data_IF_294838646926
#
_entry.id   IF_294838646926
#
_cell.length_a   1.000
_cell.length_b   1.000
_cell.length_c   1.000
_cell.angle_alpha   90.00
_cell.angle_beta   90.00
_cell.angle_gamma   90.00
#
_symmetry.space_group_name_H-M   'P 1'
#
loop_
_entity.id
_entity.type
_entity.pdbx_description
1 polymer ?
#
# COMPACT_ATOMS: atom_id res chain seq x y z
N UNK A 1 -21.84 -13.51 11.97
CA UNK A 1 -21.40 -14.77 12.23
C UNK A 1 -21.43 -15.74 10.98
N UNK A 2 -20.62 -16.56 10.74
CA UNK A 2 -20.72 -17.58 9.66
C UNK A 2 -21.20 -19.09 10.59
N UNK A 3 -22.00 -19.60 9.65
CA UNK A 3 -22.05 -21.25 10.46
C UNK A 3 -21.72 -22.25 9.84
N UNK A 4 -21.30 -23.51 10.38
CA UNK A 4 -20.71 -24.85 9.52
C UNK A 4 -22.15 -24.74 8.64
N UNK A 5 -21.42 -25.51 7.36
CA UNK A 5 -22.59 -26.10 6.44
C UNK A 5 -22.23 -27.96 6.84
N UNK A 6 -22.90 -28.37 7.31
CA UNK A 6 -22.87 -29.84 7.50
C UNK A 6 -23.00 -30.55 6.50
N UNK A 7 -23.60 -30.24 5.08
CA UNK A 7 -23.60 -30.57 3.82
C UNK A 7 -22.52 -30.30 2.55
N UNK A 8 -21.84 -29.87 3.37
CA UNK A 8 -20.68 -29.36 2.50
C UNK A 8 -20.15 -30.88 1.81
N UNK A 9 -19.62 -30.51 0.45
CA UNK A 9 -19.31 -31.93 -0.45
C UNK A 9 -17.90 -32.53 0.21
N UNK A 10 -16.88 -31.98 0.80
CA UNK A 10 -15.98 -32.20 0.71
C UNK A 10 -15.57 -32.47 2.71
N UNK A 11 -16.83 -32.67 3.36
CA UNK A 11 -17.01 -32.87 4.42
C UNK A 11 -17.07 -31.65 5.27
N UNK A 12 -17.70 -31.68 6.41
CA UNK A 12 -17.88 -30.44 7.04
C UNK A 12 -16.56 -29.59 7.78
N UNK A 13 -16.78 -28.50 8.48
CA UNK A 13 -15.49 -27.99 8.85
C UNK A 13 -15.36 -28.79 10.56
N UNK A 14 -14.45 -28.44 10.82
CA UNK A 14 -14.26 -28.87 12.32
C UNK A 14 -14.63 -27.85 13.24
N UNK A 15 -15.22 -26.74 12.84
CA UNK A 15 -15.99 -25.32 13.70
C UNK A 15 -17.30 -25.32 13.83
N UNK A 16 -17.94 -25.13 14.42
CA UNK A 16 -19.24 -25.05 14.49
C UNK A 16 -19.77 -23.42 13.59
N UNK A 17 -18.87 -22.73 13.88
CA UNK A 17 -18.78 -21.10 13.38
C UNK A 17 -17.98 -20.08 13.39
N UNK A 18 -17.80 -19.57 13.04
CA UNK A 18 -17.01 -18.27 12.65
C UNK A 18 -17.65 -16.73 13.07
N UNK A 19 -16.44 -16.37 13.87
CA UNK A 19 -17.55 -14.74 14.32
C UNK A 19 -16.21 -13.79 14.31
N UNK A 20 -16.35 -13.11 13.47
CA UNK A 20 -15.40 -11.68 12.99
C UNK A 20 -16.54 -10.65 13.88
N UNK A 21 -15.28 -10.17 14.63
CA UNK A 21 -15.79 -8.62 15.34
C UNK A 21 -15.15 -7.69 14.61
N UNK A 22 -16.12 -6.97 14.05
CA UNK A 22 -16.13 -5.99 13.41
C UNK A 22 -16.23 -4.58 14.12
N UNK A 23 -16.14 -4.85 15.44
CA UNK A 23 -15.95 -3.35 16.42
C UNK A 23 -15.14 -2.51 16.67
N UNK A 24 -15.31 -1.91 16.82
CA UNK A 24 -13.78 -1.00 17.25
C UNK A 24 -13.25 -1.02 19.00
N UNK A 25 -12.16 -0.86 18.77
CA UNK A 25 -10.98 -1.69 19.57
C UNK A 25 -9.83 -2.12 19.99
N UNK A 26 -8.92 -2.31 20.84
CA UNK A 26 -7.40 -2.82 20.31
C UNK A 26 -7.77 -4.36 20.54
N UNK A 27 -7.07 -4.97 19.49
CA UNK A 27 -7.27 -6.40 19.12
C UNK A 27 -6.60 -7.37 19.92
N UNK A 28 -4.78 -6.48 20.70
CA UNK A 28 -4.32 -6.92 21.23
C UNK A 28 -4.90 -7.14 22.97
N UNK A 29 -5.92 -6.05 23.18
CA UNK A 29 -6.13 -6.24 24.29
C UNK A 29 -7.22 -7.37 24.22
N UNK A 30 -8.26 -6.94 23.24
CA UNK A 30 -8.93 -8.32 23.27
C UNK A 30 -8.88 -9.28 23.28
N UNK A 31 -7.81 -9.99 22.79
CA UNK A 31 -6.54 -11.31 22.67
C UNK A 31 -6.16 -11.43 23.69
N UNK A 32 -5.40 -10.45 25.01
CA UNK A 32 -4.85 -11.21 25.87
C UNK A 32 -6.57 -11.42 26.75
N UNK A 33 -7.48 -11.01 26.99
CA UNK A 33 -8.67 -10.81 27.91
C UNK A 33 -9.39 -12.01 27.50
N UNK A 34 -8.84 -12.62 26.51
CA UNK A 34 -9.49 -14.41 25.72
C UNK A 34 -11.20 -13.77 24.90
N UNK A 35 -11.20 -12.39 24.32
CA UNK A 35 -12.16 -12.06 23.62
C UNK A 35 -11.83 -12.61 22.02
N UNK A 36 -11.10 -12.71 21.54
CA UNK A 36 -10.65 -13.13 20.31
C UNK A 36 -9.36 -14.36 20.27
N UNK A 37 -9.50 -15.23 19.64
CA UNK A 37 -8.71 -16.50 19.38
C UNK A 37 -7.08 -16.12 18.84
N UNK A 38 -7.27 -15.02 17.74
CA UNK A 38 -6.37 -14.85 16.64
C UNK A 38 -6.24 -12.91 16.33
N UNK A 39 -4.84 -12.75 16.31
CA UNK A 39 -4.73 -11.23 16.42
C UNK A 39 -3.51 -10.93 15.69
N UNK A 40 -3.30 -9.76 14.94
CA UNK A 40 -1.99 -9.36 14.43
C UNK A 40 -1.17 -8.74 15.64
N UNK A 41 -0.10 -8.53 15.73
CA UNK A 41 0.91 -7.61 16.62
C UNK A 41 1.06 -6.54 15.63
N UNK A 42 0.80 -5.27 16.15
CA UNK A 42 1.17 -4.06 15.48
C UNK A 42 2.52 -3.48 16.12
N UNK A 43 3.18 -2.33 15.49
CA UNK A 43 4.22 -1.22 15.73
C UNK A 43 4.38 -1.20 17.50
N UNK A 44 3.00 -0.73 17.87
CA UNK A 44 3.00 -0.25 19.35
C UNK A 44 3.24 -1.46 20.62
N UNK A 45 3.38 -2.99 19.86
CA UNK A 45 2.88 -3.78 21.31
C UNK A 45 4.62 -4.95 20.66
N UNK A 46 4.99 -4.44 19.36
CA UNK A 46 6.18 -5.51 18.84
C UNK A 46 7.21 -5.62 19.56
N UNK A 47 8.30 -4.51 20.01
CA UNK A 47 8.98 -4.96 21.31
C UNK A 47 8.68 -5.87 22.01
N UNK A 48 7.41 -5.45 22.58
CA UNK A 48 7.10 -6.08 24.01
C UNK A 48 6.62 -7.66 23.55
N UNK A 49 5.98 -7.67 22.30
CA UNK A 49 6.24 -9.20 22.24
C UNK A 49 6.93 -9.98 21.46
N UNK A 50 7.63 -9.69 21.13
CA UNK A 50 9.42 -10.00 20.82
C UNK A 50 10.33 -10.26 22.14
N UNK A 51 9.88 -9.89 23.30
CA UNK A 51 10.71 -10.27 24.21
C UNK A 51 10.53 -11.92 24.59
N UNK A 52 11.76 -12.35 24.61
CA UNK A 52 11.56 -13.68 25.15
C UNK A 52 10.95 -14.23 26.31
N UNK A 53 11.12 -12.90 27.56
CA UNK A 53 10.16 -12.90 28.83
C UNK A 53 8.58 -13.00 28.72
N UNK A 54 8.29 -12.32 27.47
CA UNK A 54 6.97 -12.18 27.59
C UNK A 54 6.61 -13.49 27.42
N UNK A 55 5.14 -13.75 28.26
CA UNK A 55 4.17 -15.02 27.86
C UNK A 55 4.05 -15.27 26.50
N UNK A 56 3.13 -14.12 25.98
CA UNK A 56 3.44 -14.40 24.61
C UNK A 56 3.56 -13.96 23.91
N UNK A 57 5.00 -14.34 23.52
CA UNK A 57 6.05 -14.69 22.21
C UNK A 57 6.40 -16.40 22.54
N UNK A 58 5.98 -17.30 23.19
CA UNK A 58 5.43 -18.73 23.11
C UNK A 58 4.67 -19.12 22.11
N UNK A 59 3.43 -17.85 21.73
CA UNK A 59 2.40 -18.53 21.19
C UNK A 59 2.34 -17.73 19.61
N UNK A 60 3.55 -16.45 19.59
CA UNK A 60 3.42 -15.70 18.53
C UNK A 60 4.38 -16.72 17.26
N UNK A 61 3.51 -16.44 16.21
CA UNK A 61 3.70 -16.94 14.86
C UNK A 61 4.14 -16.10 14.43
N UNK A 62 5.16 -16.37 13.16
CA UNK A 62 6.02 -15.47 11.84
C UNK A 62 5.20 -15.98 10.95
N UNK A 63 4.01 -15.13 10.81
CA UNK A 63 3.31 -15.85 9.06
C UNK A 63 4.06 -15.30 8.13
N UNK A 64 3.88 -15.85 6.99
CA UNK A 64 4.77 -15.24 5.48
C UNK A 64 4.00 -14.22 5.19
N UNK A 65 4.71 -13.20 4.59
CA UNK A 65 4.40 -12.49 4.25
C UNK A 65 3.58 -12.17 3.17
N UNK A 66 2.34 -11.47 3.12
CA UNK A 66 1.03 -11.59 1.77
C UNK A 66 1.91 -10.90 0.69
N UNK A 67 1.47 -11.60 -0.71
CA UNK A 67 1.54 -11.29 -1.71
C UNK A 67 0.51 -9.95 -1.93
N UNK A 68 0.71 -8.80 -1.04
CA UNK A 68 0.42 -7.18 -1.61
C UNK A 68 1.20 -6.45 -1.56
N UNK A 69 0.55 -5.17 -1.87
CA UNK A 69 1.15 -3.97 -2.26
C UNK A 69 0.25 -2.64 -1.60
N UNK A 70 0.79 -2.01 -1.05
CA UNK A 70 -0.23 -0.53 -0.64
C UNK A 70 0.93 0.25 -1.56
N UNK A 71 0.11 1.58 -2.44
CA UNK A 71 0.17 2.80 -2.58
C UNK A 71 -0.01 3.81 -2.58
N UNK A 72 0.05 5.20 -3.08
CA UNK A 72 -0.48 6.15 -3.37
C UNK A 72 -0.93 6.34 -4.59
N UNK A 73 -2.23 6.05 -5.21
CA UNK A 73 -2.85 6.39 -6.49
C UNK A 73 -3.08 7.84 -7.02
N UNK A 74 -2.74 8.08 -8.00
CA UNK A 74 -2.99 9.19 -8.87
C UNK A 74 -4.49 8.94 -9.78
N UNK A 75 -5.02 10.00 -10.31
CA UNK A 75 -5.76 9.75 -11.64
C UNK A 75 -5.48 10.76 -12.11
N UNK A 76 -4.29 9.83 -13.48
CA UNK A 76 -3.47 10.69 -14.49
C UNK A 76 -4.04 11.29 -15.17
N UNK A 77 -5.62 11.78 -15.46
CA UNK A 77 -5.97 12.63 -16.41
C UNK A 77 -6.30 13.89 -15.57
N UNK A 78 -5.65 13.91 -14.11
CA UNK A 78 -6.38 15.31 -13.44
C UNK A 78 -4.74 16.09 -12.96
N UNK A 79 -4.72 17.21 -13.15
CA UNK A 79 -3.82 17.96 -12.64
C UNK A 79 -3.21 18.07 -11.25
N UNK A 80 -2.10 17.99 -10.54
CA UNK A 80 -0.85 18.05 -11.43
C UNK A 80 -0.50 16.24 -11.77
N UNK A 81 -1.20 15.26 -12.06
CA UNK A 81 -1.03 13.84 -12.12
C UNK A 81 -1.26 13.67 -13.78
N UNK A 82 -1.59 14.37 -13.92
CA UNK A 82 -1.55 14.18 -15.86
C UNK A 82 0.15 14.69 -16.93
N UNK A 83 1.04 14.77 -15.63
CA UNK A 83 2.44 15.22 -16.20
C UNK A 83 3.01 13.72 -15.57
N UNK A 84 3.35 13.11 -16.25
CA UNK A 84 4.52 11.56 -15.73
C UNK A 84 5.92 12.12 -15.01
N UNK A 85 6.25 13.59 -15.78
CA UNK A 85 7.52 14.31 -15.13
C UNK A 85 7.07 14.24 -13.51
N UNK A 86 6.06 15.25 -13.49
CA UNK A 86 5.30 15.33 -11.82
C UNK A 86 5.23 14.08 -10.98
N UNK A 87 4.59 13.13 -11.29
CA UNK A 87 4.70 11.48 -10.96
C UNK A 87 5.86 11.00 -10.23
N UNK A 88 6.76 11.27 -11.71
CA UNK A 88 8.06 10.38 -11.22
C UNK A 88 9.05 11.18 -9.83
N UNK A 89 8.58 12.71 -10.28
CA UNK A 89 9.37 13.81 -9.29
C UNK A 89 9.27 13.36 -7.84
N UNK A 90 7.58 12.79 -7.69
CA UNK A 90 6.85 12.37 -6.25
C UNK A 90 7.53 11.11 -5.87
N UNK A 91 8.10 10.16 -6.91
CA UNK A 91 8.32 8.48 -6.22
C UNK A 91 9.68 9.13 -6.14
N UNK A 92 10.43 9.91 -6.72
CA UNK A 92 12.17 9.82 -6.31
C UNK A 92 12.24 10.90 -5.46
N UNK A 93 11.60 11.78 -4.72
CA UNK A 93 11.36 12.32 -3.71
C UNK A 93 11.53 11.55 -2.36
N UNK A 94 10.95 10.08 -1.89
CA UNK A 94 10.77 9.63 -1.06
C UNK A 94 11.36 8.51 -0.89
N UNK A 95 12.41 8.77 0.50
CA UNK A 95 13.64 7.53 1.20
C UNK A 95 12.24 6.30 2.02
N UNK A 96 11.99 5.24 0.99
CA UNK A 96 11.29 4.27 2.04
C UNK A 96 12.07 3.61 2.77
N UNK A 97 12.87 3.44 2.49
CA UNK A 97 14.11 2.46 3.43
C UNK A 97 14.04 3.47 4.33
N UNK A 98 14.01 4.49 4.91
CA UNK A 98 14.19 4.87 6.04
C UNK A 98 12.88 5.26 6.68
N UNK A 99 11.71 5.34 6.14
CA UNK A 99 10.67 4.94 6.55
C UNK A 99 10.10 3.42 6.94
N UNK A 100 10.67 2.23 6.24
CA UNK A 100 10.74 1.10 6.56
C UNK A 100 11.27 0.92 7.83
N UNK A 101 12.82 1.21 8.28
CA UNK A 101 13.41 1.28 9.17
C UNK A 101 13.32 1.47 10.07
N UNK A 102 13.11 3.12 10.37
CA UNK A 102 12.98 4.17 11.19
C UNK A 102 11.40 4.41 11.62
N UNK A 103 10.24 4.07 11.14
CA UNK A 103 8.98 4.60 11.05
C UNK A 103 8.48 3.35 11.83
N UNK A 104 8.80 2.10 10.66
CA UNK A 104 7.59 1.37 10.87
C UNK A 104 8.43 -0.16 10.97
N UNK A 105 9.38 0.07 11.60
CA UNK A 105 10.00 -1.08 12.62
C UNK A 105 10.60 -2.15 11.91
N UNK A 106 11.01 -2.07 10.59
CA UNK A 106 11.02 -3.26 9.16
C UNK A 106 9.85 -3.98 9.29
N UNK A 107 8.77 -3.97 9.77
CA UNK A 107 7.06 -4.22 9.56
C UNK A 107 6.66 -4.76 8.12
N UNK A 108 7.74 -3.94 7.19
CA UNK A 108 7.13 -3.79 6.18
C UNK A 108 8.46 -3.49 5.14
N UNK A 109 8.34 -3.91 3.75
CA UNK A 109 9.54 -4.17 2.73
C UNK A 109 9.15 -2.78 2.06
N UNK A 110 10.59 -1.68 1.42
CA UNK A 110 10.24 -0.99 0.40
C UNK A 110 9.65 -1.51 -0.71
N UNK A 111 8.24 -1.10 -1.57
CA UNK A 111 7.88 -1.41 -2.83
C UNK A 111 8.42 -0.64 -4.32
N UNK A 112 9.15 -1.01 -5.02
CA UNK A 112 9.67 -0.26 -6.15
C UNK A 112 9.17 -0.48 -7.94
N UNK A 113 8.19 -1.95 -7.32
CA UNK A 113 7.34 -2.51 -8.52
C UNK A 113 6.22 -2.56 -7.88
N UNK A 114 5.09 -3.58 -8.92
CA UNK A 114 3.77 -3.69 -8.36
C UNK A 114 3.30 -5.44 -7.82
N UNK A 115 4.21 -5.86 -8.45
CA UNK A 115 4.33 -7.40 -8.20
C UNK A 115 4.77 -7.59 -6.81
N UNK A 116 4.66 -8.15 -6.21
CA UNK A 116 5.35 -8.35 -4.19
C UNK A 116 6.09 -9.30 -4.13
N UNK A 117 7.66 -9.53 -4.00
CA UNK A 117 8.46 -10.63 -3.69
C UNK A 117 7.93 -11.84 -3.64
N UNK A 118 8.62 -12.91 -4.11
CA UNK A 118 7.88 -14.47 -4.14
C UNK A 118 6.41 -14.82 -4.89
N UNK A 119 6.10 -13.66 -5.51
CA UNK A 119 4.61 -13.79 -6.39
C UNK A 119 5.08 -14.42 -7.42
N UNK A 120 4.79 -15.13 -8.29
CA UNK A 120 4.31 -15.58 -9.78
C UNK A 120 4.61 -14.69 -10.63
N UNK A 121 5.72 -14.30 -11.81
CA UNK A 121 6.09 -12.98 -12.26
C UNK A 121 6.51 -12.35 -11.88
N UNK A 122 7.21 -12.03 -10.68
CA UNK A 122 7.93 -10.97 -9.65
C UNK A 122 9.24 -10.59 -10.81
N UNK A 123 9.69 -10.29 -10.81
CA UNK A 123 11.67 -9.69 -11.27
C UNK A 123 11.82 -8.79 -10.29
N UNK A 124 12.75 -9.79 -10.06
CA UNK A 124 14.23 -9.46 -9.30
C UNK A 124 14.90 -8.33 -10.46
N UNK A 125 15.14 -8.10 -11.03
CA UNK A 125 15.74 -7.18 -12.28
C UNK A 125 14.95 -5.46 -11.90
N UNK A 126 13.99 -5.69 -11.58
CA UNK A 126 13.05 -4.58 -11.42
C UNK A 126 13.35 -3.43 -10.18
N UNK A 127 14.41 -2.17 -10.94
CA UNK A 127 14.88 -1.45 -10.14
C UNK A 127 13.95 -0.64 -9.45
N UNK A 128 13.00 -0.20 -10.44
CA UNK A 128 11.75 0.79 -10.17
C UNK A 128 12.12 2.36 -10.04
N UNK A 129 11.48 3.26 -9.17
CA UNK A 129 12.15 4.53 -8.99
C UNK A 129 12.16 4.88 -7.56
N UNK A 130 13.48 4.81 -7.44
CA UNK A 130 14.39 4.24 -6.16
C UNK A 130 14.49 6.09 -5.83
N UNK A 131 15.02 6.14 -4.53
CA UNK A 131 15.32 7.73 -4.03
C UNK A 131 16.45 8.57 -4.50
N UNK A 132 15.86 9.55 -4.95
CA UNK A 132 16.81 10.59 -5.56
C UNK A 132 16.25 11.75 -5.62
N UNK A 133 16.50 12.34 -4.34
CA UNK A 133 16.27 14.02 -4.38
C UNK A 133 16.54 14.92 -5.87
N UNK A 134 17.73 15.03 -5.73
CA UNK A 134 18.12 15.38 -7.34
C UNK A 134 17.42 15.07 -8.55
N UNK A 135 17.18 14.53 -9.04
CA UNK A 135 16.45 13.40 -10.22
C UNK A 135 14.81 14.16 -9.64
N UNK A 136 14.46 14.33 -8.62
CA UNK A 136 13.69 14.26 -8.40
C UNK A 136 13.02 15.94 -8.44
N UNK A 137 13.98 16.71 -8.08
CA UNK A 137 13.95 18.00 -8.63
C UNK A 137 13.98 18.36 -9.93
N UNK A 138 14.96 17.56 -10.55
CA UNK A 138 15.15 18.06 -11.76
C UNK A 138 13.82 17.50 -12.81
N UNK A 139 13.30 16.45 -12.30
CA UNK A 139 12.16 16.51 -13.03
C UNK A 139 10.92 16.94 -12.90
N UNK A 140 11.02 17.87 -11.57
CA UNK A 140 10.01 18.71 -11.29
C UNK A 140 10.31 20.22 -12.06
N UNK A 141 11.27 20.06 -12.24
CA UNK A 141 12.06 21.66 -12.79
C UNK A 141 11.59 21.82 -14.48
N UNK A 142 11.12 20.53 -15.11
CA UNK A 142 11.03 19.89 -16.72
C UNK A 142 9.60 19.39 -16.71
N UNK A 143 8.74 19.86 -16.14
CA UNK A 143 7.48 19.42 -15.42
C UNK A 143 6.56 20.19 -16.46
N UNK A 144 5.81 20.22 -16.80
CA UNK A 144 4.39 21.38 -17.18
C UNK A 144 4.17 22.36 -15.41
N UNK A 145 4.44 21.93 -14.53
CA UNK A 145 4.14 22.34 -13.23
C UNK A 145 5.13 22.99 -12.53
N UNK A 146 6.36 22.92 -13.35
CA UNK A 146 7.68 23.60 -12.96
C UNK A 146 7.53 25.06 -11.96
N UNK A 147 6.23 25.90 -12.59
CA UNK A 147 5.89 26.91 -11.75
C UNK A 147 5.93 26.57 -9.90
N UNK A 148 5.64 25.31 -9.34
CA UNK A 148 6.01 24.90 -8.34
C UNK A 148 7.07 25.19 -7.45
N UNK A 149 8.18 25.37 -8.15
CA UNK A 149 9.58 25.11 -7.55
C UNK A 149 10.44 26.92 -7.19
N UNK A 150 9.27 27.91 -8.03
CA UNK A 150 9.78 29.39 -8.05
C UNK A 150 9.88 29.73 -6.86
N UNK A 151 9.23 29.11 -6.05
CA UNK A 151 8.95 29.29 -4.34
C UNK A 151 10.03 28.75 -3.39
N UNK A 152 11.00 27.78 -3.94
CA UNK A 152 12.16 27.25 -3.61
C UNK A 152 13.60 28.27 -3.82
N UNK A 153 13.87 28.54 -2.79
CA UNK A 153 15.76 28.92 -2.87
C UNK A 153 16.49 27.90 -2.75
N UNK A 154 17.21 28.05 -4.52
CA UNK A 154 18.03 27.01 -4.80
C UNK A 154 18.95 26.84 -4.19
N UNK A 155 19.83 27.42 -2.95
CA UNK A 155 21.69 27.32 -2.49
C UNK A 155 21.06 26.94 -0.72
N UNK A 156 20.09 26.52 -0.03
CA UNK A 156 19.93 26.08 1.55
C UNK A 156 19.67 25.12 1.76
N UNK A 157 20.21 24.71 3.05
CA UNK A 157 20.24 23.62 3.74
C UNK A 157 18.58 23.74 3.59
N UNK A 158 17.45 22.39 3.67
CA UNK A 158 16.64 22.35 3.38
C UNK A 158 15.46 22.37 4.90
N UNK A 159 16.47 22.48 5.67
CA UNK A 159 15.76 21.88 7.06
C UNK A 159 15.58 23.48 7.57
N UNK A 160 15.69 24.59 7.25
CA UNK A 160 16.02 26.18 7.74
C UNK A 160 15.32 26.96 6.97
N UNK A 161 15.05 26.56 5.89
CA UNK A 161 13.94 27.33 5.11
C UNK A 161 12.21 26.72 5.41
N UNK A 162 12.35 25.23 5.59
CA UNK A 162 11.19 24.68 6.07
C UNK A 162 11.02 25.34 7.56
N UNK A 163 12.10 25.13 8.85
CA UNK A 163 11.70 26.34 9.87
C UNK A 163 10.92 27.54 9.96
N UNK A 164 11.64 27.97 8.63
CA UNK A 164 11.62 29.34 8.35
C UNK A 164 10.34 29.77 7.67
N UNK A 165 9.89 28.99 7.08
CA UNK A 165 8.47 28.61 6.58
C UNK A 165 7.33 28.24 7.45
N UNK A 166 7.65 27.58 8.21
CA UNK A 166 6.38 26.67 9.54
C UNK A 166 6.51 28.49 10.29
N UNK A 167 8.00 28.80 10.59
CA UNK A 167 7.59 30.18 11.75
C UNK A 167 7.09 31.11 11.04
N UNK A 168 6.97 31.36 9.83
CA UNK A 168 6.76 32.92 9.49
C UNK A 168 5.22 32.32 8.78
N UNK A 169 4.35 32.09 9.84
CA UNK A 169 2.76 31.81 10.25
C UNK A 169 2.29 32.85 9.88
N UNK A 170 2.73 33.75 9.09
CA UNK A 170 1.39 34.96 7.82
C UNK A 170 1.81 35.43 7.04
N UNK A 171 1.65 34.98 5.82
CA UNK A 171 1.62 35.85 4.62
C UNK A 171 0.57 34.60 3.76
N UNK A 172 -0.20 35.08 2.74
CA UNK A 172 -1.03 35.41 1.81
C UNK A 172 -0.04 34.41 0.46
N UNK A 173 0.94 33.81 0.28
CA UNK A 173 1.51 33.11 -0.89
C UNK A 173 1.50 31.50 -0.59
N UNK A 174 0.99 31.08 0.21
CA UNK A 174 0.28 29.61 0.77
C UNK A 174 -0.38 29.21 0.22
N UNK A 175 -1.77 30.49 -0.35
CA UNK A 175 -3.40 30.06 -1.07
C UNK A 175 -2.85 30.13 -2.46
N UNK A 176 -2.08 30.79 -3.71
CA UNK A 176 -1.71 30.45 -4.27
C UNK A 176 -1.29 29.29 -5.42
N UNK A 177 -0.64 28.24 -4.07
CA UNK A 177 -0.04 27.55 -4.71
C UNK A 177 -1.64 26.03 -5.46
N UNK A 178 -1.56 25.74 -6.26
CA UNK A 178 -2.68 24.46 -5.97
C UNK A 178 -2.15 23.80 -5.15
N UNK A 179 -2.81 22.99 -4.03
CA UNK A 179 -3.18 22.18 -3.01
C UNK A 179 -3.55 20.48 -3.89
N UNK A 180 -2.56 19.67 -3.97
CA UNK A 180 -2.68 18.46 -4.10
C UNK A 180 -3.75 17.84 -2.70
N UNK A 181 -4.79 17.37 -3.32
CA UNK A 181 -5.63 16.74 -1.77
C UNK A 181 -5.54 14.52 -2.47
N UNK A 182 -4.78 14.43 -1.01
CA UNK A 182 -5.39 12.92 -1.01
C UNK A 182 -6.00 12.32 0.05
N UNK A 183 -7.02 11.64 -0.88
CA UNK A 183 -7.91 11.24 -0.25
C UNK A 183 -7.81 9.88 0.44
N UNK A 184 -8.26 9.53 1.60
CA UNK A 184 -7.89 7.98 1.97
C UNK A 184 -9.38 7.95 3.15
N UNK A 185 -9.37 6.58 3.39
CA UNK A 185 -10.56 6.06 3.86
C UNK A 185 -11.02 6.64 5.58
N UNK A 186 -11.67 6.85 6.22
CA UNK A 186 -12.00 7.63 7.64
C UNK A 186 -12.77 7.75 7.67
N UNK A 187 -13.25 8.32 9.61
CA UNK A 187 -14.23 9.06 9.86
C UNK A 187 -14.01 9.75 10.93
N UNK A 188 -12.85 10.37 10.75
CA UNK A 188 -11.88 11.61 11.80
C UNK A 188 -10.79 10.93 12.69
N UNK A 189 -10.12 10.05 11.90
CA UNK A 189 -8.87 9.60 12.65
C UNK A 189 -7.59 10.49 12.00
N UNK A 190 -6.52 10.24 13.11
CA UNK A 190 -5.09 10.61 11.73
C UNK A 190 -4.35 9.78 10.37
N UNK A 191 -3.97 10.45 9.79
CA UNK A 191 -3.88 9.17 8.68
C UNK A 191 -2.27 8.84 8.96
N UNK A 192 -1.87 7.98 8.16
CA UNK A 192 -1.01 6.92 8.65
C UNK A 192 0.13 7.44 8.75
N UNK A 193 1.16 7.21 10.01
CA UNK A 193 2.35 7.61 9.75
C UNK A 193 3.54 8.09 8.72
N UNK A 194 3.31 6.59 7.63
CA UNK A 194 3.91 6.92 6.92
C UNK A 194 3.78 7.76 5.87
N UNK A 195 2.17 8.09 5.92
CA UNK A 195 1.42 9.01 4.58
C UNK A 195 2.16 10.34 5.55
N UNK A 196 2.21 11.06 6.65
CA UNK A 196 2.53 11.98 6.99
C UNK A 196 4.03 12.53 6.62
N UNK A 197 5.24 11.34 6.75
CA UNK A 197 6.33 11.46 6.51
C UNK A 197 6.83 11.41 5.05
N UNK A 198 5.84 10.95 4.05
CA UNK A 198 5.99 10.98 2.19
C UNK A 198 5.25 12.53 2.16
N UNK A 199 4.49 13.26 2.67
CA UNK A 199 4.27 14.29 2.59
C UNK A 199 4.52 15.56 3.22
N UNK A 200 5.70 15.25 4.23
CA UNK A 200 6.78 16.29 4.68
C UNK A 200 7.71 15.44 3.50
N UNK A 201 8.04 14.86 3.28
CA UNK A 201 9.07 14.56 1.79
C UNK A 201 9.01 15.21 1.22
N UNK A 202 7.34 15.10 0.50
CA UNK A 202 7.43 15.96 -0.92
C UNK A 202 7.24 17.55 -0.42
N UNK A 203 6.76 17.96 0.52
CA UNK A 203 6.91 19.69 0.93
C UNK A 203 8.38 19.97 1.09
N UNK A 204 9.32 19.36 1.82
CA UNK A 204 10.55 19.50 1.45
C UNK A 204 11.20 19.55 0.47
N UNK A 205 11.45 18.34 -0.36
CA UNK A 205 12.42 18.35 -1.48
C UNK A 205 11.59 18.90 -2.66
N UNK A 206 10.32 19.12 -3.25
CA UNK A 206 9.81 19.56 -4.04
C UNK A 206 8.85 20.62 -3.95
N UNK A 207 8.58 21.51 -2.56
CA UNK A 207 7.63 22.71 -2.18
C UNK A 207 6.11 21.73 -2.62
N UNK A 208 5.81 20.50 -2.60
CA UNK A 208 4.67 20.01 -2.97
C UNK A 208 3.56 20.10 -1.45
N UNK A 209 2.24 20.93 -1.47
CA UNK A 209 1.79 20.86 -0.35
C UNK A 209 0.63 20.09 -0.45
N UNK A 210 0.53 19.27 0.79
CA UNK A 210 -0.74 18.45 0.43
C UNK A 210 -1.70 18.87 1.68
N UNK A 211 -3.19 18.57 1.47
CA UNK A 211 -4.20 18.26 2.25
C UNK A 211 -4.75 17.00 2.09
N UNK A 212 -5.19 16.71 3.27
CA UNK A 212 -5.89 15.64 2.97
C UNK A 212 -7.19 15.25 3.50
N UNK A 213 -8.14 14.09 2.74
CA UNK A 213 -9.69 14.68 2.88
C UNK A 213 -9.97 12.65 3.29
N UNK A 214 -10.81 12.75 4.44
CA UNK A 214 -11.50 11.54 4.69
C UNK A 214 -12.43 11.30 4.26
N UNK A 215 -12.91 10.20 3.47
CA UNK A 215 -14.15 9.81 3.07
C UNK A 215 -14.29 8.26 3.80
N UNK A 216 -15.60 8.72 4.31
CA UNK A 216 -16.48 7.20 4.89
C UNK A 216 -16.24 6.03 4.07
N UNK A 217 -15.94 4.74 4.47
CA UNK A 217 -15.25 3.58 3.21
C UNK A 217 -16.33 2.99 2.24
N UNK A 218 -17.77 3.36 2.70
CA UNK A 218 -18.21 2.62 1.06
C UNK A 218 -18.96 4.38 0.91
N UNK A 219 -18.62 4.87 0.57
CA UNK A 219 -18.08 6.24 -0.08
C UNK A 219 -17.28 6.42 -1.15
N UNK A 220 -16.05 6.38 -0.54
CA UNK A 220 -14.73 6.43 -0.56
C UNK A 220 -14.75 5.09 -1.88
N UNK A 221 -15.06 3.77 -1.71
CA UNK A 221 -15.00 2.87 -2.84
C UNK A 221 -15.94 3.36 -3.85
N UNK A 222 -16.99 3.91 -3.65
CA UNK A 222 -18.19 4.68 -4.63
C UNK A 222 -17.26 5.33 -5.87
N UNK A 223 -16.23 6.41 -5.01
CA UNK A 223 -16.09 7.34 -5.65
C UNK A 223 -14.51 7.03 -6.22
N UNK A 224 -13.92 5.93 -5.15
CA UNK A 224 -12.67 5.41 -6.08
C UNK A 224 -13.09 4.75 -7.59
N UNK A 225 -14.44 3.83 -7.95
CA UNK A 225 -14.42 3.64 -9.14
C UNK A 225 -15.11 4.41 -9.99
N UNK A 226 -15.62 5.60 -9.69
CA UNK A 226 -16.13 6.67 -10.74
C UNK A 226 -14.82 7.31 -11.02
N UNK A 227 -13.69 7.00 -10.32
CA UNK A 227 -12.54 7.72 -10.56
C UNK A 227 -12.64 9.55 -10.35
N UNK A 228 -13.08 9.78 -8.99
CA UNK A 228 -13.55 11.12 -8.95
C UNK A 228 -12.25 12.11 -7.89
N UNK A 229 -11.64 11.15 -7.26
CA UNK A 229 -10.10 11.35 -6.40
C UNK A 229 -9.15 12.20 -7.62
N UNK A 230 -8.71 12.70 -7.26
CA UNK A 230 -7.29 13.51 -7.73
C UNK A 230 -6.02 12.58 -7.27
N UNK A 231 -6.24 12.09 -5.55
CA UNK A 231 -5.00 10.97 -5.73
C UNK A 231 -6.00 10.57 -4.46
N UNK A 232 -5.16 9.62 -4.21
CA UNK A 232 -5.87 8.85 -3.11
C UNK A 232 -5.03 7.36 -2.62
N UNK A 233 -4.88 7.59 -1.31
CA UNK A 233 -4.18 6.32 -0.61
C UNK A 233 -4.64 5.76 0.83
N UNK A 234 -4.26 5.01 2.10
CA UNK A 234 -4.70 3.93 2.62
C UNK A 234 -4.84 2.89 2.36
N UNK A 235 -5.06 2.53 1.27
CA UNK A 235 -4.69 1.33 0.16
C UNK A 235 -3.93 0.42 -0.25
N UNK A 236 -4.56 -0.94 -0.25
CA UNK A 236 -3.63 -1.99 -1.13
C UNK A 236 -3.78 -2.57 -1.73
N UNK A 237 -3.63 -3.89 -2.61
CA UNK A 237 -3.64 -4.56 -2.87
C UNK A 237 -3.06 -6.24 -2.77
N UNK A 238 -4.19 -7.08 -2.29
CA UNK A 238 -3.95 -8.14 -1.98
C UNK A 238 -4.50 -8.91 -2.98
N UNK A 239 -3.37 -10.61 -3.46
CA UNK A 239 -3.72 -11.49 -4.38
C UNK A 239 -4.88 -11.92 -4.46
N UNK A 240 -5.87 -11.92 -4.80
CA UNK A 240 -7.31 -13.26 -4.97
C UNK A 240 -6.73 -14.41 -5.26
N UNK A 241 -5.95 -14.11 -6.61
CA UNK A 241 -5.21 -15.85 -6.79
C UNK A 241 -3.85 -15.57 -7.27
N UNK A 242 -3.11 -15.98 -7.41
CA UNK A 242 -1.47 -16.31 -7.67
C UNK A 242 -1.05 -15.98 -9.16
N UNK A 243 -1.84 -15.26 -10.17
CA UNK A 243 -1.44 -14.88 -11.34
C UNK A 243 -1.32 -12.97 -11.22
N UNK A 244 -0.17 -12.65 -12.30
CA UNK A 244 0.17 -11.35 -12.49
C UNK A 244 -1.05 -10.30 -13.24
N UNK A 245 -1.77 -11.06 -13.60
CA UNK A 245 -3.17 -10.82 -14.22
C UNK A 245 -3.79 -10.27 -13.39
N UNK A 246 -3.89 -10.31 -11.92
CA UNK A 246 -4.55 -10.32 -10.95
C UNK A 246 -4.19 -8.89 -10.24
N UNK A 247 -3.09 -8.51 -10.98
CA UNK A 247 -2.41 -6.96 -10.07
C UNK A 247 -2.07 -6.47 -11.73
N UNK A 248 -1.46 -6.48 -12.85
CA UNK A 248 -1.16 -5.78 -13.83
C UNK A 248 -2.49 -5.35 -14.65
N UNK A 249 -3.25 -6.54 -15.30
CA UNK A 249 -4.53 -6.64 -15.99
C UNK A 249 -5.18 -5.87 -15.35
N UNK A 250 -6.12 -6.20 -14.18
CA UNK A 250 -7.00 -5.79 -13.38
C UNK A 250 -6.98 -4.18 -12.95
N UNK A 251 -5.51 -3.82 -12.32
CA UNK A 251 -5.56 -2.75 -11.70
C UNK A 251 -5.05 -1.26 -13.17
N UNK A 252 -4.60 -1.68 -14.16
CA UNK A 252 -3.57 -0.86 -15.39
C UNK A 252 -3.84 -1.12 -16.09
N UNK A 253 -4.49 -2.28 -17.04
CA UNK A 253 -5.23 -1.91 -18.13
C UNK A 253 -6.54 -0.46 -18.51
N UNK A 254 -6.17 0.12 -19.98
CA UNK A 254 -7.03 1.11 -19.70
C UNK A 254 -8.68 1.04 -19.32
N UNK A 255 -9.25 0.02 -20.42
CA UNK A 255 -10.81 -0.70 -20.30
C UNK A 255 -11.15 -1.48 -18.84
N UNK A 256 -10.10 -1.45 -17.71
CA UNK A 256 -9.86 -1.97 -16.23
C UNK A 256 -11.06 -1.27 -15.97
N UNK A 257 -12.66 -1.80 -15.29
CA UNK A 257 -13.69 -0.99 -14.20
C UNK A 257 -12.49 -0.93 -12.83
N UNK A 258 -11.64 -1.35 -12.81
CA UNK A 258 -10.80 -1.53 -11.18
C UNK A 258 -9.71 -0.93 -11.30
N UNK A 259 -9.21 -0.08 -12.46
CA UNK A 259 -8.18 1.28 -13.10
C UNK A 259 -8.42 2.49 -12.48
N UNK A 260 -8.45 2.26 -10.96
CA UNK A 260 -8.94 3.76 -10.53
C UNK A 260 -8.09 4.70 -10.91
N UNK A 261 -7.39 5.12 -10.86
CA UNK A 261 -6.18 5.90 -11.57
C UNK A 261 -6.63 6.33 -13.15
N UNK A 262 -7.51 5.40 -13.60
CA UNK A 262 -7.50 6.15 -15.09
C UNK A 262 -6.40 6.02 -15.95
N UNK A 263 -5.15 5.21 -15.45
CA UNK A 263 -4.42 5.18 -15.78
C UNK A 263 -4.57 4.35 -17.72
N UNK A 264 -3.42 5.21 -18.58
CA UNK A 264 -3.70 4.40 -19.85
C UNK A 264 -2.09 4.78 -20.95
N UNK A 265 -2.00 3.34 -20.91
CA UNK A 265 -0.72 3.24 -21.85
C UNK A 265 -1.05 2.13 -23.15
N UNK A 266 -1.03 2.36 -24.72
CA UNK A 266 -1.58 1.90 -24.95
C UNK A 266 -0.21 0.17 -25.24
N UNK A 267 1.12 0.76 -25.42
CA UNK A 267 1.89 -0.18 -25.17
C UNK A 267 1.97 -1.17 -24.09
N UNK A 268 1.42 -0.81 -22.97
CA UNK A 268 1.01 -1.55 -21.42
C UNK A 268 -0.21 -2.43 -22.11
N UNK A 269 -1.20 -1.72 -22.08
CA UNK A 269 -2.66 -2.67 -22.90
C UNK A 269 -2.05 -4.06 -23.88
N UNK A 270 -1.46 -3.52 -24.87
CA UNK A 270 -1.16 -4.48 -26.00
C UNK A 270 -0.48 -5.67 -25.45
N UNK A 271 0.42 -5.50 -24.97
CA UNK A 271 1.16 -6.05 -24.03
C UNK A 271 0.40 -7.27 -22.54
N UNK A 272 -0.22 -6.83 -21.64
CA UNK A 272 -1.41 -7.34 -20.90
C UNK A 272 -2.42 -7.96 -21.60
N UNK A 273 -3.09 -7.77 -23.05
CA UNK A 273 -3.85 -8.43 -23.56
C UNK A 273 -3.19 -9.34 -24.28
N UNK A 274 -1.79 -9.98 -25.05
CA UNK A 274 -1.04 -11.04 -25.18
C UNK A 274 -0.77 -11.61 -24.12
N UNK A 275 -0.36 -11.07 -22.90
CA UNK A 275 -0.05 -11.83 -21.60
C UNK A 275 -1.53 -12.61 -21.11
N UNK A 276 -2.73 -12.00 -20.60
CA UNK A 276 -3.82 -13.17 -20.49
C UNK A 276 -3.91 -13.94 -21.35
N UNK A 277 -4.39 -13.95 -22.78
CA UNK A 277 -4.48 -14.88 -23.79
C UNK A 277 -3.44 -16.20 -24.15
N UNK A 278 -2.28 -15.93 -23.72
CA UNK A 278 -1.26 -16.81 -23.91
C UNK A 278 -1.27 -17.87 -22.91
N UNK A 279 -1.01 -18.99 -23.01
CA UNK A 279 -0.87 -20.45 -22.54
C UNK A 279 0.59 -20.85 -21.60
N UNK A 280 1.69 -20.72 -22.22
CA UNK A 280 3.21 -20.76 -21.53
C UNK A 280 3.28 -19.84 -20.58
N UNK A 281 3.46 -20.25 -19.51
CA UNK A 281 3.66 -19.66 -18.37
C UNK A 281 5.07 -18.74 -18.40
N UNK A 282 6.23 -18.90 -18.83
CA UNK A 282 7.53 -18.42 -18.71
C UNK A 282 7.37 -17.46 -19.87
N UNK A 283 6.46 -17.52 -21.06
CA UNK A 283 6.46 -16.41 -21.96
C UNK A 283 4.99 -15.43 -21.49
N UNK A 284 4.43 -16.09 -20.79
CA UNK A 284 3.42 -14.63 -20.27
C UNK A 284 4.44 -14.66 -19.02
N UNK A 285 5.01 -14.96 -18.25
CA UNK A 285 5.44 -13.79 -17.13
C UNK A 285 6.83 -12.58 -18.13
N UNK A 286 7.08 -12.98 -18.58
CA UNK A 286 8.14 -11.97 -19.54
C UNK A 286 7.43 -10.65 -20.10
N UNK A 287 6.28 -11.36 -20.04
CA UNK A 287 5.16 -10.15 -20.80
C UNK A 287 4.36 -9.33 -19.72
N UNK A 288 4.38 -10.14 -18.30
CA UNK A 288 3.63 -9.40 -17.37
C UNK A 288 4.74 -8.34 -17.03
N UNK A 289 6.31 -9.08 -16.62
CA UNK A 289 7.36 -8.15 -16.11
C UNK A 289 7.69 -7.14 -17.45
N UNK A 290 7.68 -7.08 -19.01
CA UNK A 290 7.39 -5.94 -19.63
C UNK A 290 6.29 -4.83 -19.58
N UNK A 291 5.48 -5.25 -19.34
CA UNK A 291 4.46 -4.80 -18.79
C UNK A 291 4.25 -3.35 -17.01
N UNK A 292 4.94 -4.38 -16.41
CA UNK A 292 5.36 -4.13 -15.09
C UNK A 292 6.17 -2.63 -15.13
N UNK A 293 7.03 -3.30 -15.92
CA UNK A 293 8.21 -2.26 -16.19
C UNK A 293 7.35 -0.92 -16.88
N UNK A 294 7.11 -0.71 -17.34
CA UNK A 294 6.22 0.73 -18.48
C UNK A 294 5.21 0.82 -17.19
N UNK A 295 4.37 0.61 -16.54
CA UNK A 295 3.71 1.05 -15.57
C UNK A 295 4.43 1.68 -14.31
N UNK A 296 5.53 1.26 -14.28
CA UNK A 296 6.23 1.56 -13.34
C UNK A 296 7.01 3.00 -13.59
N UNK A 297 7.98 2.39 -14.32
CA UNK A 297 8.24 3.83 -15.57
C UNK A 297 7.19 4.87 -15.44
N UNK A 298 6.21 4.85 -16.16
CA UNK A 298 5.23 5.85 -16.21
C UNK A 298 4.74 6.44 -14.62
N UNK A 299 5.13 5.73 -13.80
CA UNK A 299 4.83 6.49 -12.22
C UNK A 299 3.56 6.67 -11.98
N UNK A 300 2.82 5.01 -12.71
CA UNK A 300 1.15 5.32 -12.19
C UNK A 300 1.21 5.79 -10.99
N UNK A 301 1.57 5.05 -10.08
CA UNK A 301 1.34 4.80 -8.32
C UNK A 301 2.45 5.38 -8.14
N UNK A 302 2.55 5.50 -6.68
CA UNK A 302 3.86 5.70 -5.91
C UNK A 302 3.59 4.58 -5.46
N UNK A 303 4.13 2.90 -5.41
CA UNK A 303 4.32 1.56 -4.63
C UNK A 303 4.60 2.25 -3.58
N UNK A 304 4.09 1.97 -2.11
CA UNK A 304 4.65 2.04 -1.01
C UNK A 304 5.24 0.62 -0.45
N UNK A 305 4.67 -0.17 0.17
CA UNK A 305 4.67 -1.19 1.18
C UNK A 305 4.38 -2.59 0.31
N UNK A 306 5.55 -3.78 0.34
CA UNK A 306 4.95 -4.84 0.49
C UNK A 306 5.04 -4.98 1.85
N UNK A 307 4.57 -6.17 2.02
CA UNK A 307 4.36 -6.82 3.47
C UNK A 307 5.66 -7.79 3.97
N UNK A 308 5.71 -7.26 4.89
CA UNK A 308 7.30 -7.75 5.75
C UNK A 308 6.96 -8.89 6.19
N UNK A 309 7.51 -9.17 7.57
CA UNK A 309 7.20 -9.86 8.29
C UNK A 309 5.97 -9.77 9.06
N UNK A 310 4.99 -10.75 9.42
CA UNK A 310 3.69 -10.92 9.96
C UNK A 310 3.64 -11.27 10.85
N UNK A 311 3.94 -10.67 12.43
CA UNK A 311 3.48 -11.33 13.40
C UNK A 311 2.23 -11.20 13.82
N UNK A 312 1.96 -12.97 14.21
CA UNK A 312 0.26 -13.14 14.77
C UNK A 312 -0.11 -14.19 16.10
N UNK A 313 -0.28 -13.79 17.16
CA UNK A 313 -0.72 -14.65 18.22
C UNK A 313 -2.11 -15.51 18.07
N UNK A 314 -1.51 -16.24 17.95
CA UNK A 314 -3.38 -17.62 17.77
C UNK A 314 -3.36 -18.41 19.48
N UNK A 315 -4.26 -18.77 19.89
CA UNK A 315 -4.05 -18.96 21.13
C UNK A 315 -3.85 -20.66 20.92
N UNK A 316 -3.36 -21.33 22.39
CA UNK A 316 -2.67 -22.39 21.93
C UNK A 316 -4.02 -23.53 21.65
N UNK A 317 -5.09 -23.20 22.04
CA UNK A 317 -5.88 -24.32 21.76
C UNK A 317 -6.57 -24.45 20.58
N UNK A 318 -5.94 -23.24 19.26
CA UNK A 318 -6.54 -23.29 18.09
C UNK A 318 -5.60 -24.07 17.36
N UNK A 319 -5.68 -25.13 16.82
CA UNK A 319 -5.22 -25.92 15.48
C UNK A 319 -5.56 -25.67 14.46
N UNK A 320 -4.60 -26.08 13.55
CA UNK A 320 -4.62 -26.17 12.54
C UNK A 320 -5.09 -25.16 11.14
N UNK A 321 -4.97 -23.98 11.98
CA UNK A 321 -4.56 -22.67 11.17
C UNK A 321 -3.91 -22.88 9.96
N UNK A 322 -3.84 -22.40 8.97
CA UNK A 322 -2.65 -22.02 7.58
C UNK A 322 -2.72 -20.50 7.46
N UNK A 323 -1.59 -19.99 8.07
CA UNK A 323 -1.48 -19.00 7.53
C UNK A 323 -0.71 -18.76 6.07
N UNK A 324 -1.22 -18.06 5.01
CA UNK A 324 -1.36 -17.75 3.73
C UNK A 324 -0.73 -16.78 3.09
N UNK A 325 -0.07 -16.38 2.13
CA UNK A 325 0.12 -15.38 1.36
C UNK A 325 -0.82 -14.13 1.02
N UNK A 326 -2.54 -14.84 0.66
CA UNK A 326 -3.30 -14.85 -0.09
C UNK A 326 -4.73 -13.95 0.94
N UNK A 327 -5.70 -12.95 0.87
CA UNK A 327 -6.19 -12.65 1.26
C UNK A 327 -7.29 -13.28 2.20
N UNK A 328 -7.59 -14.40 1.15
CA UNK A 328 -9.11 -14.88 1.69
C UNK A 328 -8.32 -16.39 3.34
N UNK A 329 -8.87 -16.09 4.29
CA UNK A 329 -8.28 -17.20 5.39
C UNK A 329 -8.94 -18.38 5.02
N UNK A 330 -8.53 -19.57 5.49
CA UNK A 330 -8.65 -20.76 5.43
C UNK A 330 -8.65 -21.72 6.51
N UNK A 331 -10.19 -21.83 6.96
CA UNK A 331 -10.36 -21.92 8.20
C UNK A 331 -11.41 -23.40 8.44
N UNK A 332 -11.53 -24.23 7.37
CA UNK A 332 -12.04 -25.37 7.15
C UNK A 332 -11.26 -26.27 8.32
N UNK A 333 -10.43 -26.45 8.05
CA UNK A 333 -9.08 -27.62 8.88
C UNK A 333 -8.50 -26.90 10.26
N UNK A 334 -9.42 -25.69 10.83
CA UNK A 334 -9.09 -25.22 12.03
C UNK A 334 -9.80 -26.14 13.11
N UNK A 335 -9.21 -26.64 13.95
CA UNK A 335 -10.23 -27.26 15.40
C UNK A 335 -9.74 -26.89 16.64
N UNK A 336 -10.46 -27.17 18.15
CA UNK A 336 -10.12 -26.62 19.22
C UNK A 336 -9.56 -27.98 19.90
N UNK A 337 -8.30 -27.93 20.44
CA UNK A 337 -7.87 -29.34 20.95
C UNK A 337 -8.64 -28.88 22.39
N UNK A 338 -9.22 -30.40 23.00
CA UNK A 338 -9.57 -29.79 24.46
C UNK A 338 -8.24 -29.61 25.65
N UNK A 339 -8.55 -28.78 26.05
CA UNK A 339 -7.47 -28.30 27.01
C UNK A 339 -7.40 -29.79 28.48
#
# INVERSE_FOLDING_TARGET
>A
MLERNDLFYRGPANIEFIENNLAGGQSMQMYEKDEIHITGVGVSDLDRILDPKNPLNRVLVVAPPSFSVSYIGFNTNVPPFDDQKFRQALNHSINKELIASQVLSNLVVPAYGILPPGFPGYDEELEGLTFDPQKARKLLSESKYSGFLSNIPSDEPHYELAQELLSATQSSSRDQLPRIIISVPGTGGSVGLDLEVVVDMWERELGVIVDFQQVEWATFLKDLDKQTFQSFAGLGWEADYPDPQDFLDVLFHSDSDINHGAYSNPDADEILEKARTLKDPIERFQLYRQAEKLIVEDAAWVPMWYTGERYVLIKPNVNGYKLTPMIIPKLKEVYFSNN
#
